data_IF_292215827734
#
_entry.id   IF_292215827734
#
_cell.length_a   1.000
_cell.length_b   1.000
_cell.length_c   1.000
_cell.angle_alpha   90.00
_cell.angle_beta   90.00
_cell.angle_gamma   90.00
#
_symmetry.space_group_name_H-M   'P 1'
#
loop_
_entity.id
_entity.type
_entity.pdbx_description
1 polymer ?
#
# COMPACT_ATOMS: atom_id res chain seq x y z
N UNK A 1 -24.84 26.42 -56.78
CA UNK A 1 -24.26 25.03 -56.07
C UNK A 1 -24.34 25.37 -54.33
N UNK A 2 -25.32 25.25 -54.11
CA UNK A 2 -25.87 25.84 -52.44
C UNK A 2 -25.71 23.92 -51.75
N UNK A 3 -24.14 23.89 -51.31
CA UNK A 3 -24.16 22.27 -50.29
C UNK A 3 -24.90 23.04 -48.90
N UNK A 4 -25.52 21.96 -48.92
CA UNK A 4 -26.81 22.44 -47.20
C UNK A 4 -25.70 22.20 -46.32
N UNK A 5 -25.83 23.47 -45.52
CA UNK A 5 -25.13 23.29 -44.26
C UNK A 5 -25.90 22.17 -42.96
N UNK A 6 -27.13 21.46 -43.66
CA UNK A 6 -27.54 20.85 -42.80
C UNK A 6 -27.29 19.55 -43.05
N UNK A 7 -26.47 18.95 -43.98
CA UNK A 7 -25.83 17.65 -43.69
C UNK A 7 -24.13 17.81 -43.52
N UNK A 8 -23.45 18.74 -42.80
CA UNK A 8 -22.49 19.18 -42.48
C UNK A 8 -22.83 18.50 -40.63
N UNK A 9 -23.57 19.37 -40.16
CA UNK A 9 -24.48 19.27 -38.82
C UNK A 9 -24.69 17.53 -38.39
N UNK A 10 -25.18 16.90 -39.40
CA UNK A 10 -25.67 15.25 -39.12
C UNK A 10 -24.27 14.44 -38.92
N UNK A 11 -22.87 14.52 -40.39
CA UNK A 11 -22.48 14.03 -40.27
C UNK A 11 -21.59 14.16 -39.18
N UNK A 12 -21.65 15.37 -38.34
CA UNK A 12 -20.49 15.66 -37.41
C UNK A 12 -20.78 14.88 -36.10
N UNK A 13 -21.95 14.98 -35.89
CA UNK A 13 -23.09 14.53 -34.31
C UNK A 13 -22.82 12.88 -34.69
N UNK A 14 -22.97 12.12 -35.55
CA UNK A 14 -22.70 11.10 -35.98
C UNK A 14 -21.22 10.86 -35.55
N UNK A 15 -20.04 11.46 -36.24
CA UNK A 15 -18.90 11.49 -36.01
C UNK A 15 -18.39 11.03 -34.73
N UNK A 16 -19.07 12.13 -33.59
CA UNK A 16 -19.07 12.58 -32.22
C UNK A 16 -19.26 10.94 -31.22
N UNK A 17 -20.28 10.56 -31.71
CA UNK A 17 -21.52 9.32 -31.44
C UNK A 17 -20.65 8.08 -31.41
N UNK A 18 -19.97 8.06 -32.89
CA UNK A 18 -19.23 6.95 -32.86
C UNK A 18 -18.05 7.04 -31.93
N UNK A 19 -17.25 8.33 -32.23
CA UNK A 19 -16.01 8.09 -30.99
C UNK A 19 -16.29 7.84 -29.41
N UNK A 20 -17.66 8.26 -29.13
CA UNK A 20 -18.04 8.08 -27.65
C UNK A 20 -17.72 6.70 -27.28
N UNK A 21 -18.39 5.95 -27.96
CA UNK A 21 -18.93 4.23 -28.59
C UNK A 21 -17.55 3.20 -28.11
N UNK A 22 -16.11 4.19 -29.23
CA UNK A 22 -15.26 3.44 -28.47
C UNK A 22 -14.51 3.72 -27.32
N UNK A 23 -14.64 4.69 -26.56
CA UNK A 23 -13.90 5.04 -25.20
C UNK A 23 -14.63 4.17 -24.52
N UNK A 24 -16.07 3.89 -24.28
CA UNK A 24 -16.88 2.99 -23.12
C UNK A 24 -16.28 1.61 -23.86
N UNK A 25 -16.10 1.10 -24.04
CA UNK A 25 -15.86 -0.13 -24.85
C UNK A 25 -14.68 -1.03 -24.70
N UNK A 26 -13.30 -0.02 -24.68
CA UNK A 26 -12.11 -0.08 -24.19
C UNK A 26 -11.93 0.10 -22.53
N UNK A 27 -12.58 0.58 -21.57
CA UNK A 27 -13.32 0.91 -20.66
C UNK A 27 -13.40 -0.57 -19.84
N UNK A 28 -14.53 -1.11 -20.72
CA UNK A 28 -14.91 -2.42 -20.29
C UNK A 28 -14.42 -3.60 -20.14
N UNK A 29 -13.54 -3.76 -21.52
CA UNK A 29 -12.21 -4.69 -21.40
C UNK A 29 -11.41 -4.83 -20.56
N UNK A 30 -10.47 -3.63 -20.42
CA UNK A 30 -9.95 -3.00 -19.07
C UNK A 30 -10.43 -3.36 -17.52
N UNK A 31 -11.73 -2.88 -17.28
CA UNK A 31 -11.98 -3.55 -16.06
C UNK A 31 -12.62 -4.95 -16.01
N UNK A 32 -12.59 -5.73 -17.09
CA UNK A 32 -12.61 -7.45 -16.27
C UNK A 32 -11.00 -8.16 -16.56
N UNK A 33 -10.26 -7.33 -17.39
CA UNK A 33 -8.72 -7.54 -17.08
C UNK A 33 -8.43 -7.15 -15.82
N UNK A 34 -8.36 -6.32 -14.95
CA UNK A 34 -8.17 -5.75 -13.70
C UNK A 34 -9.21 -6.91 -12.67
N UNK A 35 -10.44 -7.07 -13.25
CA UNK A 35 -10.55 -8.56 -12.31
C UNK A 35 -9.95 -9.62 -11.97
N UNK A 36 -9.75 -10.24 -12.92
CA UNK A 36 -8.93 -11.17 -13.29
C UNK A 36 -7.59 -10.92 -12.45
N UNK A 37 -7.13 -10.13 -12.65
CA UNK A 37 -5.38 -9.75 -11.88
C UNK A 37 -6.06 -9.31 -10.67
N UNK A 38 -7.10 -9.01 -9.87
CA UNK A 38 -7.36 -8.60 -8.43
C UNK A 38 -8.00 -10.02 -7.77
N UNK A 39 -8.31 -10.98 -8.63
CA UNK A 39 -8.37 -12.41 -8.65
C UNK A 39 -7.25 -13.25 -8.25
N UNK A 40 -6.71 -13.20 -9.21
CA UNK A 40 -5.42 -14.08 -9.50
C UNK A 40 -4.39 -13.78 -8.47
N UNK A 41 -4.16 -12.35 -7.96
CA UNK A 41 -3.12 -11.67 -6.87
C UNK A 41 -3.33 -11.89 -5.23
N UNK A 42 -2.19 -11.93 -4.85
CA UNK A 42 -2.66 -11.78 -3.17
C UNK A 42 -3.18 -10.42 -2.91
N UNK A 43 -3.87 -9.67 -3.76
CA UNK A 43 -3.83 -8.03 -3.27
C UNK A 43 -5.01 -8.22 -2.09
N UNK A 44 -6.34 -9.05 -2.40
CA UNK A 44 -7.46 -9.39 -1.37
C UNK A 44 -7.40 -9.42 -0.07
N UNK A 45 -6.21 -10.61 0.26
CA UNK A 45 -5.10 -11.08 1.28
C UNK A 45 -4.75 -9.40 1.91
N UNK A 46 -4.10 -8.97 1.24
CA UNK A 46 -3.00 -7.93 1.61
C UNK A 46 -4.04 -6.65 2.32
N UNK A 47 -5.28 -6.24 1.34
CA UNK A 47 -6.30 -5.28 2.00
C UNK A 47 -6.85 -5.86 3.49
N UNK A 48 -7.23 -7.19 3.42
CA UNK A 48 -7.99 -7.71 4.54
C UNK A 48 -6.67 -7.76 5.61
N UNK A 49 -5.48 -7.50 5.83
CA UNK A 49 -4.40 -7.15 6.41
C UNK A 49 -3.86 -5.54 7.08
N UNK A 50 -4.77 -4.69 6.02
CA UNK A 50 -4.17 -3.33 6.59
C UNK A 50 -4.80 -3.14 7.86
N UNK A 51 -5.74 -3.25 8.35
CA UNK A 51 -5.95 -3.19 10.00
C UNK A 51 -5.02 -3.39 11.22
N UNK A 52 -4.66 -4.53 10.74
CA UNK A 52 -3.59 -5.28 11.61
C UNK A 52 -2.28 -4.62 11.48
N UNK A 53 -1.73 -4.41 10.52
CA UNK A 53 -0.62 -3.48 10.32
C UNK A 53 -0.91 -1.99 10.84
N UNK A 54 -1.63 -1.72 11.13
CA UNK A 54 -1.63 -0.05 11.47
C UNK A 54 -2.19 -0.06 12.96
N UNK A 55 -2.32 -1.40 12.96
CA UNK A 55 -2.43 -1.55 14.92
C UNK A 55 -1.04 -0.96 15.80
N UNK A 56 0.01 -1.22 14.38
CA UNK A 56 1.07 -0.83 15.19
C UNK A 56 1.63 0.54 15.59
N UNK A 57 0.75 1.68 14.37
CA UNK A 57 0.71 3.21 14.63
C UNK A 57 0.53 4.09 15.66
N UNK A 58 0.11 3.61 16.56
CA UNK A 58 -0.16 3.79 17.86
C UNK A 58 0.91 4.02 19.28
N UNK A 59 1.98 2.74 19.01
CA UNK A 59 3.05 2.68 19.30
C UNK A 59 4.37 3.74 18.99
N UNK A 60 3.95 4.54 18.09
CA UNK A 60 5.12 5.40 17.24
C UNK A 60 4.81 6.86 17.69
N UNK A 61 3.48 6.57 18.08
CA UNK A 61 2.79 8.08 18.02
C UNK A 61 3.28 8.55 19.50
N UNK A 62 4.10 10.15 19.42
CA UNK A 62 4.29 10.57 21.18
C UNK A 62 3.59 11.02 21.54
N UNK A 63 2.68 10.23 22.79
CA UNK A 63 1.67 9.65 23.14
C UNK A 63 2.28 9.44 24.67
N UNK A 64 1.61 10.01 25.53
CA UNK A 64 2.12 9.82 27.17
C UNK A 64 2.10 8.31 27.30
N UNK A 65 2.80 8.05 28.08
CA UNK A 65 2.79 6.14 28.60
C UNK A 65 1.40 6.19 29.66
N UNK A 66 1.00 6.96 30.12
CA UNK A 66 -0.44 6.76 30.76
C UNK A 66 -1.23 7.19 30.29
N UNK A 67 -1.82 7.29 28.96
CA UNK A 67 -2.70 7.90 27.60
C UNK A 67 -2.51 6.66 26.94
N UNK A 68 -1.35 5.71 26.73
CA UNK A 68 -1.19 4.92 25.50
C UNK A 68 -2.07 3.61 25.54
N UNK A 69 -2.18 2.90 26.57
CA UNK A 69 -3.49 2.07 26.84
C UNK A 69 -4.82 2.63 26.04
N UNK A 70 -5.07 3.76 26.54
CA UNK A 70 -6.95 3.97 26.06
C UNK A 70 -7.09 4.64 24.92
N UNK A 71 -5.64 4.92 24.55
CA UNK A 71 -5.83 5.70 23.28
C UNK A 71 -5.69 4.21 22.11
N UNK A 72 -4.86 3.29 22.99
CA UNK A 72 -4.41 2.74 21.52
C UNK A 72 -6.40 1.40 21.32
N UNK A 73 -6.51 1.32 22.64
CA UNK A 73 -8.29 0.86 22.65
C UNK A 73 -9.04 1.46 21.55
N UNK A 74 -9.23 2.62 21.77
CA UNK A 74 -10.36 3.43 20.85
C UNK A 74 -9.46 3.71 19.38
N UNK A 75 -8.74 3.73 19.30
CA UNK A 75 -8.23 3.32 17.92
C UNK A 75 -8.72 1.90 17.12
N UNK A 76 -8.25 1.10 17.94
CA UNK A 76 -8.23 0.41 17.34
C UNK A 76 -9.71 0.13 17.41
N UNK A 77 -10.81 0.35 18.20
CA UNK A 77 -12.40 0.23 18.16
C UNK A 77 -12.68 0.91 16.85
N UNK A 78 -12.13 1.94 16.65
CA UNK A 78 -12.64 2.95 15.71
C UNK A 78 -11.71 2.32 14.45
N UNK A 79 -10.81 1.94 14.28
CA UNK A 79 -10.12 0.97 12.75
C UNK A 79 -11.57 -0.30 12.63
N UNK A 80 -11.32 -0.60 13.54
CA UNK A 80 -12.34 -2.13 12.98
C UNK A 80 -13.71 -1.74 12.61
N UNK A 81 -14.34 -0.19 13.39
CA UNK A 81 -15.58 0.16 12.99
C UNK A 81 -15.97 0.68 11.98
N UNK A 82 -14.74 1.01 11.79
CA UNK A 82 -14.66 1.93 10.39
C UNK A 82 -14.42 1.49 9.04
N UNK A 83 -13.24 0.43 9.08
CA UNK A 83 -12.52 -0.12 8.20
C UNK A 83 -13.76 -0.81 6.92
N UNK A 84 -13.87 -0.35 5.61
CA UNK A 84 -14.95 -1.36 5.02
C UNK A 84 -13.74 -1.84 3.57
N UNK A 85 -13.42 -3.38 3.89
CA UNK A 85 -13.04 -4.27 3.23
C UNK A 85 -13.40 -4.20 1.45
N UNK A 86 -14.75 -4.19 1.08
CA UNK A 86 -15.27 -4.03 -0.11
C UNK A 86 -15.09 -2.28 -0.39
N UNK A 87 -15.22 -1.59 0.11
CA UNK A 87 -14.76 -0.26 -0.29
C UNK A 87 -13.19 0.12 -0.45
N UNK A 88 -12.25 -0.39 0.34
CA UNK A 88 -10.93 -0.59 -0.06
C UNK A 88 -10.94 -1.30 -1.42
N UNK A 89 -10.91 -2.71 -1.59
CA UNK A 89 -11.14 -3.08 -3.08
C UNK A 89 -11.77 -2.70 -4.05
N UNK A 90 -12.45 -2.19 -4.13
CA UNK A 90 -13.22 -1.09 -4.72
C UNK A 90 -12.44 -0.47 -5.29
N UNK A 91 -12.08 0.56 -3.87
CA UNK A 91 -10.73 2.03 -4.36
C UNK A 91 -9.94 1.20 -5.45
N UNK A 92 -9.00 0.38 -4.63
CA UNK A 92 -7.60 0.04 -5.68
C UNK A 92 -7.88 -0.75 -7.19
N UNK A 93 -9.34 -1.10 -6.79
CA UNK A 93 -9.67 -1.89 -8.31
C UNK A 93 -10.36 -1.09 -9.57
N UNK A 94 -10.61 0.14 -8.66
CA UNK A 94 -10.71 1.55 -9.88
C UNK A 94 -9.59 2.48 -9.88
N UNK A 95 -8.71 2.52 -8.97
CA UNK A 95 -7.11 3.02 -9.62
C UNK A 95 -6.15 2.26 -10.38
N UNK A 96 -6.77 0.88 -10.41
CA UNK A 96 -6.25 -0.05 -11.32
C UNK A 96 -6.66 0.33 -13.00
N UNK A 97 -7.91 0.62 -12.97
CA UNK A 97 -8.62 0.11 -14.11
C UNK A 97 -8.16 1.82 -14.98
N UNK A 98 -8.63 3.01 -14.10
CA UNK A 98 -8.28 4.13 -14.26
C UNK A 98 -6.76 4.51 -15.04
N UNK A 99 -5.52 4.06 -14.39
CA UNK A 99 -4.30 4.00 -14.27
C UNK A 99 -3.79 3.13 -14.62
N UNK A 100 -3.93 2.07 -15.21
CA UNK A 100 -3.70 0.87 -15.77
C UNK A 100 -3.40 0.79 -17.17
N UNK A 101 -2.16 0.24 -17.50
CA UNK A 101 -1.49 -0.02 -19.13
C UNK A 101 -2.10 -1.52 -19.34
N UNK A 102 -2.61 -1.38 -20.25
CA UNK A 102 -3.54 -2.56 -20.61
C UNK A 102 -2.83 -3.86 -21.21
N UNK A 103 -1.34 -3.08 -21.66
CA UNK A 103 -0.23 -4.38 -22.13
C UNK A 103 0.51 -5.20 -21.25
N UNK A 104 0.66 -3.92 -20.37
CA UNK A 104 1.57 -4.48 -19.07
C UNK A 104 0.60 -4.88 -18.07
N UNK A 105 -0.60 -4.74 -17.68
CA UNK A 105 -1.75 -5.47 -16.94
C UNK A 105 -1.97 -6.81 -17.87
N UNK A 106 -1.72 -6.69 -19.01
CA UNK A 106 -1.96 -8.58 -19.64
C UNK A 106 -0.76 -9.28 -19.11
N UNK A 107 0.65 -8.53 -19.44
CA UNK A 107 1.82 -9.10 -18.78
C UNK A 107 1.73 -9.68 -17.96
N UNK A 108 0.99 -9.01 -16.33
CA UNK A 108 1.08 -9.07 -15.30
C UNK A 108 -0.21 -10.80 -15.35
N UNK A 109 -1.02 -10.71 -16.06
CA UNK A 109 -2.24 -11.81 -15.78
C UNK A 109 -1.46 -13.10 -16.21
N UNK A 110 -0.75 -12.46 -17.32
CA UNK A 110 -0.29 -14.12 -18.39
C UNK A 110 0.78 -14.74 -17.42
N UNK A 111 1.58 -14.28 -16.38
CA UNK A 111 2.38 -14.04 -15.31
C UNK A 111 1.78 -15.18 -14.60
N UNK A 112 0.68 -14.52 -13.46
CA UNK A 112 0.03 -14.63 -12.66
C UNK A 112 -1.01 -15.91 -13.03
N UNK A 113 -1.20 -16.30 -14.08
CA UNK A 113 -2.05 -17.53 -14.88
C UNK A 113 -0.60 -18.39 -14.84
N UNK A 114 0.74 -18.38 -14.93
CA UNK A 114 1.78 -19.10 -15.20
C UNK A 114 1.56 -20.00 -14.06
N UNK A 115 2.58 -21.64 -14.47
CA UNK A 115 2.68 -22.25 -12.98
C UNK A 115 3.75 -21.37 -12.21
N UNK A 116 4.63 -20.80 -12.26
CA UNK A 116 5.34 -20.10 -11.37
C UNK A 116 4.50 -18.79 -10.12
N UNK A 117 4.03 -18.04 -11.53
CA UNK A 117 2.75 -17.23 -10.64
C UNK A 117 2.06 -17.67 -9.60
N UNK A 118 1.06 -18.68 -9.86
CA UNK A 118 0.37 -19.53 -9.33
C UNK A 118 1.42 -19.86 -7.60
N UNK A 119 2.53 -20.72 -8.46
CA UNK A 119 3.26 -21.06 -6.96
C UNK A 119 3.57 -20.17 -5.94
N UNK A 120 4.00 -18.43 -6.98
CA UNK A 120 4.36 -17.74 -5.76
C UNK A 120 3.35 -17.10 -5.23
N UNK A 121 2.05 -17.13 -5.67
CA UNK A 121 1.16 -16.31 -5.57
C UNK A 121 0.87 -17.06 -4.16
N UNK A 122 0.27 -18.77 -4.22
CA UNK A 122 0.18 -19.05 -3.14
C UNK A 122 0.77 -19.46 -1.76
N UNK A 123 2.10 -19.26 -1.70
CA UNK A 123 2.72 -19.02 -0.93
C UNK A 123 2.33 -17.28 -0.26
N UNK A 124 2.08 -16.44 -0.74
CA UNK A 124 1.88 -15.23 -0.74
C UNK A 124 0.80 -15.47 0.57
N UNK A 125 -0.15 -16.36 -0.14
CA UNK A 125 -1.43 -16.30 0.41
C UNK A 125 -1.23 -17.38 2.00
N UNK A 126 -0.38 -18.41 1.81
CA UNK A 126 -0.12 -18.71 2.79
C UNK A 126 0.36 -18.22 3.92
N UNK A 127 1.19 -17.68 3.55
CA UNK A 127 2.44 -16.54 4.39
C UNK A 127 1.12 -15.96 5.34
N UNK A 128 0.16 -15.12 4.55
CA UNK A 128 -0.35 -14.12 4.72
C UNK A 128 -1.95 -14.71 5.79
N UNK A 129 -2.30 -15.81 5.87
CA UNK A 129 -3.41 -16.95 6.10
C UNK A 129 -3.12 -16.94 7.22
N UNK A 130 -1.29 -17.49 7.19
CA UNK A 130 -1.07 -18.07 8.61
C UNK A 130 -0.08 -16.97 9.43
N UNK A 131 -0.17 -15.84 8.79
CA UNK A 131 0.56 -14.71 9.51
C UNK A 131 -0.13 -14.39 11.24
N UNK A 132 0.85 -14.92 12.02
CA UNK A 132 0.50 -14.99 13.66
C UNK A 132 2.13 -13.72 13.47
N UNK A 133 1.88 -12.74 13.83
CA UNK A 133 2.86 -11.42 13.80
C UNK A 133 3.54 -11.38 15.19
N UNK A 134 3.28 -12.28 16.29
CA UNK A 134 4.14 -12.78 17.22
C UNK A 134 5.50 -13.61 16.73
N UNK A 135 4.65 -14.90 15.61
CA UNK A 135 5.74 -16.23 15.23
C UNK A 135 6.49 -15.11 13.94
N UNK A 136 6.05 -13.97 13.53
CA UNK A 136 7.23 -13.57 12.25
C UNK A 136 7.79 -12.53 12.92
N UNK A 137 7.43 -11.71 14.25
CA UNK A 137 8.29 -11.29 14.99
C UNK A 137 9.55 -11.92 15.43
N UNK A 138 9.43 -13.27 16.22
CA UNK A 138 10.30 -14.04 16.60
C UNK A 138 11.34 -14.32 15.78
N UNK A 139 10.45 -14.57 14.55
CA UNK A 139 11.34 -15.19 13.55
C UNK A 139 12.40 -13.98 13.28
N UNK A 140 11.84 -13.00 12.69
CA UNK A 140 12.77 -12.08 11.92
C UNK A 140 14.24 -11.51 13.41
N UNK A 141 13.53 -11.73 14.56
CA UNK A 141 14.36 -11.49 16.12
C UNK A 141 15.49 -12.63 15.77
N UNK A 142 15.17 -14.19 15.42
CA UNK A 142 15.98 -14.97 15.42
C UNK A 142 16.52 -15.15 14.27
N UNK A 143 16.64 -14.43 12.98
CA UNK A 143 16.63 -14.92 12.03
C UNK A 143 18.12 -14.66 11.65
N UNK A 144 18.73 -15.06 11.23
CA UNK A 144 20.31 -15.19 11.09
C UNK A 144 20.71 -15.54 9.35
N UNK A 145 21.09 -14.32 8.44
CA UNK A 145 21.58 -14.77 7.03
C UNK A 145 22.76 -15.85 7.30
N UNK A 146 22.67 -16.80 6.28
CA UNK A 146 24.00 -18.00 6.35
C UNK A 146 25.14 -17.11 6.09
N UNK A 147 25.46 -16.32 5.44
CA UNK A 147 26.50 -15.56 5.21
C UNK A 147 25.98 -14.69 3.77
N UNK A 148 27.15 -14.12 3.37
CA UNK A 148 26.56 -13.26 1.88
C UNK A 148 26.81 -14.23 0.52
N UNK A 149 27.56 -15.39 0.75
CA UNK A 149 28.09 -16.43 -0.17
C UNK A 149 26.29 -17.21 -0.57
N UNK A 150 25.54 -17.25 0.81
CA UNK A 150 24.32 -17.80 0.71
C UNK A 150 23.25 -17.85 -0.25
N UNK A 151 23.01 -18.55 -1.62
CA UNK A 151 22.40 -18.79 -2.51
C UNK A 151 21.41 -17.73 -2.09
N UNK A 152 20.59 -18.41 -1.41
CA UNK A 152 18.81 -18.18 -0.86
C UNK A 152 18.99 -16.76 -0.34
N UNK A 153 20.09 -16.60 0.87
CA UNK A 153 19.84 -14.82 0.92
C UNK A 153 20.40 -13.96 0.16
N UNK A 154 20.98 -14.33 -1.12
CA UNK A 154 21.34 -13.26 -2.18
C UNK A 154 20.42 -13.53 -2.83
N UNK A 155 19.54 -14.75 -3.47
CA UNK A 155 18.14 -13.96 -3.64
C UNK A 155 16.71 -13.25 -3.14
N UNK A 156 16.99 -13.55 -1.73
CA UNK A 156 16.05 -12.48 -1.12
C UNK A 156 16.51 -11.34 -0.96
N UNK A 157 17.98 -10.66 -1.14
CA UNK A 157 18.28 -9.45 -1.47
C UNK A 157 18.27 -9.08 -2.47
N UNK A 158 17.58 -9.79 -3.91
CA UNK A 158 17.93 -9.22 -5.04
C UNK A 158 16.43 -9.06 -5.11
N UNK A 159 15.30 -9.85 -4.43
CA UNK A 159 13.94 -9.73 -4.88
C UNK A 159 13.63 -8.53 -3.67
N UNK A 160 14.70 -7.75 -2.64
CA UNK A 160 14.32 -6.75 -1.58
C UNK A 160 14.56 -5.47 -2.45
N UNK A 161 15.75 -5.39 -3.35
CA UNK A 161 16.01 -4.31 -4.18
C UNK A 161 15.27 -3.96 -5.36
N UNK A 162 15.07 -5.31 -5.79
CA UNK A 162 13.71 -4.93 -7.01
C UNK A 162 12.49 -4.62 -6.50
N UNK A 163 11.84 -4.62 -5.44
CA UNK A 163 10.66 -4.09 -4.98
C UNK A 163 11.25 -2.91 -4.66
N UNK A 164 12.33 -2.36 -4.07
CA UNK A 164 12.54 -0.83 -3.58
C UNK A 164 12.03 -1.07 -2.99
N UNK A 165 11.21 -1.74 -1.71
CA UNK A 165 9.88 -1.26 -0.51
C UNK A 165 10.86 -0.16 0.14
N UNK A 166 11.79 -0.27 0.39
CA UNK A 166 12.68 0.74 1.52
C UNK A 166 12.63 2.41 1.04
N UNK A 167 12.59 2.62 -0.04
CA UNK A 167 12.32 3.99 -0.91
C UNK A 167 10.87 4.50 -0.32
N UNK A 168 10.00 2.72 -1.29
CA UNK A 168 8.78 3.42 -1.40
C UNK A 168 7.93 3.32 0.04
N UNK A 169 8.26 2.73 0.95
CA UNK A 169 7.77 2.88 2.32
C UNK A 169 8.53 4.28 2.82
N UNK A 170 9.78 4.68 2.36
CA UNK A 170 9.89 6.13 3.11
C UNK A 170 9.23 7.35 2.47
N UNK A 171 8.89 7.42 0.90
CA UNK A 171 7.70 7.99 0.12
C UNK A 171 6.46 8.16 1.05
N UNK A 172 6.13 6.73 1.46
CA UNK A 172 4.94 6.86 2.42
C UNK A 172 5.21 7.75 3.65
N UNK A 173 5.79 7.26 4.53
CA UNK A 173 6.08 8.26 5.88
C UNK A 173 6.24 9.41 5.31
N UNK A 174 6.73 10.09 4.13
CA UNK A 174 7.04 11.60 4.20
C UNK A 174 5.48 12.34 3.61
N UNK A 175 4.88 11.30 3.13
CA UNK A 175 3.69 11.92 3.12
C UNK A 175 2.29 11.54 4.01
N UNK A 176 1.98 10.35 4.72
CA UNK A 176 1.32 10.16 5.46
C UNK A 176 1.28 10.86 6.95
N UNK A 177 2.52 10.45 7.43
CA UNK A 177 2.96 11.02 8.67
C UNK A 177 2.27 12.71 9.24
N UNK A 178 2.86 13.85 8.41
CA UNK A 178 2.99 15.17 8.30
C UNK A 178 1.14 15.35 8.23
N UNK A 179 0.24 14.54 7.24
CA UNK A 179 -0.84 14.51 7.22
C UNK A 179 -1.67 14.32 8.22
N UNK A 180 -1.11 13.27 8.73
CA UNK A 180 -1.73 12.37 10.55
C UNK A 180 -1.69 13.58 11.08
N UNK A 181 -0.64 14.41 11.19
CA UNK A 181 -0.57 15.24 12.67
C UNK A 181 -1.22 16.22 12.61
N UNK A 182 -0.97 16.99 10.76
CA UNK A 182 -2.05 18.30 10.88
C UNK A 182 -3.86 17.73 11.35
N UNK A 183 -3.84 16.74 11.39
CA UNK A 183 -5.72 16.36 11.19
C UNK A 183 -5.51 16.04 12.96
N UNK A 184 -4.55 15.37 13.46
CA UNK A 184 -4.35 15.55 15.11
C UNK A 184 -4.22 16.78 15.52
N UNK A 185 -3.10 17.86 14.65
CA UNK A 185 -3.70 18.99 15.71
C UNK A 185 -4.95 19.81 15.56
N UNK A 186 -5.58 19.82 14.07
CA UNK A 186 -6.87 19.91 14.07
C UNK A 186 -8.12 19.69 15.17
N UNK A 187 -7.57 18.22 15.62
CA UNK A 187 -9.10 17.98 16.23
C UNK A 187 -8.35 17.70 17.56
N UNK A 188 -7.11 18.28 18.40
CA UNK A 188 -7.36 18.27 19.95
C UNK A 188 -6.61 19.35 20.66
N UNK A 189 -7.52 20.62 21.17
CA UNK A 189 -6.96 21.75 21.73
C UNK A 189 -5.97 21.23 22.61
N UNK A 190 -5.46 19.85 22.83
CA UNK A 190 -4.81 19.95 24.27
C UNK A 190 -3.14 19.81 23.95
N UNK A 191 -3.07 19.25 22.12
CA UNK A 191 -2.12 19.42 21.12
C UNK A 191 -1.80 20.34 20.74
N UNK A 192 -3.12 21.70 20.47
CA UNK A 192 -2.86 23.20 19.82
C UNK A 192 -1.91 23.88 21.23
N UNK A 193 -2.36 23.54 22.91
CA UNK A 193 -1.88 24.45 23.74
C UNK A 193 -0.27 23.58 23.84
N UNK A 194 0.10 23.24 23.98
CA UNK A 194 1.45 22.07 23.53
C UNK A 194 2.43 22.91 22.42
N UNK A 195 1.63 23.17 21.20
CA UNK A 195 2.38 23.19 20.23
C UNK A 195 1.97 24.79 19.30
N UNK A 196 1.50 26.10 19.84
CA UNK A 196 1.24 27.27 20.08
C UNK A 196 3.21 27.80 19.43
N UNK A 197 3.95 27.01 19.87
CA UNK A 197 5.23 27.73 19.60
C UNK A 197 6.30 26.48 18.79
N UNK A 198 5.25 25.36 18.24
CA UNK A 198 5.95 24.21 17.61
C UNK A 198 5.64 23.71 16.86
N UNK A 199 4.58 24.45 16.28
CA UNK A 199 3.64 24.37 14.88
C UNK A 199 4.29 24.37 13.84
N UNK A 200 4.72 25.75 13.65
CA UNK A 200 5.16 26.13 11.88
C UNK A 200 6.43 25.29 11.51
N UNK A 201 7.32 24.56 12.17
CA UNK A 201 8.60 23.91 11.76
C UNK A 201 8.18 22.25 11.75
N UNK A 202 6.96 21.24 12.38
CA UNK A 202 6.79 19.93 12.80
C UNK A 202 6.98 19.43 11.62
N UNK A 203 6.27 19.38 10.71
CA UNK A 203 6.57 18.87 9.35
C UNK A 203 7.96 19.24 8.76
N UNK A 204 8.56 20.40 8.40
CA UNK A 204 9.96 20.47 8.28
C UNK A 204 11.09 19.53 8.71
N UNK A 205 10.61 19.95 10.32
CA UNK A 205 11.65 18.82 11.22
C UNK A 205 11.36 17.70 11.51
N UNK A 206 10.03 17.18 11.34
CA UNK A 206 10.26 15.79 10.82
C UNK A 206 10.70 15.44 9.47
N UNK A 207 10.44 16.08 8.06
CA UNK A 207 11.47 15.63 7.12
C UNK A 207 13.22 15.68 7.42
N UNK A 208 13.17 16.68 7.91
CA UNK A 208 14.77 16.81 8.12
C UNK A 208 14.72 15.52 9.26
N UNK A 209 14.52 15.31 10.16
CA UNK A 209 14.42 14.04 10.98
C UNK A 209 14.54 12.36 10.22
N UNK A 210 13.71 12.74 9.42
CA UNK A 210 13.63 11.43 8.35
C UNK A 210 14.36 11.53 7.32
N UNK A 211 14.44 12.44 6.95
CA UNK A 211 15.79 12.85 5.97
C UNK A 211 17.26 11.96 6.63
N UNK A 212 17.56 12.67 8.04
CA UNK A 212 18.33 12.16 8.93
C UNK A 212 18.84 10.73 8.88
N UNK A 213 17.31 10.32 9.33
CA UNK A 213 17.52 8.72 9.67
C UNK A 213 17.64 7.82 8.20
N UNK A 214 17.35 8.22 7.11
CA UNK A 214 17.46 7.67 6.15
C UNK A 214 18.39 6.60 6.04
N UNK A 215 19.60 6.75 5.82
CA UNK A 215 20.67 6.11 5.87
C UNK A 215 20.59 5.11 6.85
N UNK A 216 20.57 5.05 8.16
CA UNK A 216 20.65 4.05 9.03
C UNK A 216 19.20 3.28 8.80
N UNK A 217 17.67 3.84 8.46
CA UNK A 217 16.65 3.25 8.28
C UNK A 217 16.82 2.53 6.96
N UNK A 218 17.87 2.98 5.63
CA UNK A 218 17.34 1.87 4.83
C UNK A 218 18.06 0.32 4.99
N UNK A 219 19.30 0.56 5.92
CA UNK A 219 19.99 -0.62 6.20
C UNK A 219 19.10 -1.71 7.41
N UNK A 220 18.40 -0.64 8.46
CA UNK A 220 17.70 -1.53 9.28
C UNK A 220 16.39 -1.97 8.31
N UNK A 221 16.03 -1.59 7.40
CA UNK A 221 14.52 -1.98 6.88
C UNK A 221 14.88 -2.75 5.60
N UNK A 222 15.91 -2.73 5.21
CA UNK A 222 16.28 -3.81 4.12
C UNK A 222 16.40 -5.14 5.05
N UNK A 223 17.53 -4.96 5.85
CA UNK A 223 17.33 -6.42 6.75
C UNK A 223 16.30 -6.72 7.66
N UNK A 224 15.30 -6.31 8.04
CA UNK A 224 14.03 -7.00 8.14
C UNK A 224 13.00 -7.25 7.09
N UNK A 225 13.29 -6.70 6.23
CA UNK A 225 12.37 -7.28 4.61
C UNK A 225 12.83 -8.33 4.33
N UNK A 226 14.44 -8.43 4.06
CA UNK A 226 15.10 -9.58 4.09
C UNK A 226 14.37 -10.83 4.45
N UNK A 227 14.22 -10.47 6.38
CA UNK A 227 13.81 -11.78 6.83
C UNK A 227 11.97 -11.96 7.22
N UNK A 228 11.46 -11.11 6.66
CA UNK A 228 10.03 -11.28 6.39
C UNK A 228 10.11 -11.77 5.21
N UNK A 229 10.86 -11.41 4.40
CA UNK A 229 10.90 -12.12 2.89
C UNK A 229 11.08 -13.86 3.32
N UNK A 230 12.24 -13.97 3.78
CA UNK A 230 12.70 -15.75 4.19
C UNK A 230 11.53 -16.34 5.00
N UNK A 231 10.53 -15.67 5.71
CA UNK A 231 9.53 -16.17 6.38
C UNK A 231 8.67 -16.37 5.08
N UNK A 232 8.19 -15.79 4.62
CA UNK A 232 6.88 -15.50 3.48
C UNK A 232 7.24 -16.34 2.77
N UNK A 233 8.12 -16.54 1.95
CA UNK A 233 9.10 -17.47 0.97
C UNK A 233 9.47 -18.76 1.49
N UNK A 234 9.42 -19.24 2.65
CA UNK A 234 9.97 -19.92 2.88
C UNK A 234 10.20 -21.26 2.51
N UNK A 235 8.83 -22.05 1.67
CA UNK A 235 8.73 -22.95 1.11
C UNK A 235 9.05 -22.81 -0.59
N UNK A 236 9.39 -22.01 -1.19
CA UNK A 236 9.89 -21.95 -2.41
C UNK A 236 11.27 -21.83 -2.52
N UNK A 237 11.55 -22.29 -4.03
CA UNK A 237 13.20 -22.92 -4.30
C UNK A 237 13.68 -21.55 -4.71
N UNK A 238 15.38 -21.69 -4.62
CA UNK A 238 15.61 -20.61 -5.24
C UNK A 238 15.41 -19.95 -6.49
N UNK A 239 15.19 -21.07 -7.55
CA UNK A 239 15.03 -20.76 -8.71
C UNK A 239 13.46 -20.42 -9.18
N UNK A 240 12.98 -20.27 -7.99
CA UNK A 240 11.07 -19.64 -8.17
C UNK A 240 11.49 -18.23 -7.12
N UNK A 241 12.25 -17.83 -6.65
CA UNK A 241 12.35 -16.35 -5.68
C UNK A 241 13.51 -15.50 -7.29
N UNK A 242 14.31 -16.24 -7.58
CA UNK A 242 14.89 -15.66 -8.86
C UNK A 242 14.18 -15.60 -10.12
N UNK A 243 13.25 -16.36 -10.24
CA UNK A 243 12.03 -16.69 -11.17
C UNK A 243 11.10 -14.87 -10.62
N UNK A 244 10.41 -14.45 -9.68
CA UNK A 244 10.13 -13.97 -9.01
C UNK A 244 10.90 -12.53 -9.18
N UNK A 245 12.13 -12.34 -8.76
CA UNK A 245 12.57 -11.29 -8.82
C UNK A 245 12.94 -10.79 -10.38
N UNK A 246 13.09 -11.93 -11.33
CA UNK A 246 13.05 -11.09 -12.50
C UNK A 246 11.91 -10.74 -13.12
N UNK A 247 10.47 -11.55 -13.01
CA UNK A 247 9.00 -11.07 -13.05
C UNK A 247 8.66 -9.42 -12.46
N UNK A 248 9.63 -8.88 -11.54
CA UNK A 248 9.34 -7.97 -10.55
C UNK A 248 10.29 -6.74 -11.74
N UNK A 249 11.26 -7.17 -12.39
CA UNK A 249 11.98 -6.48 -13.07
C UNK A 249 11.55 -6.18 -14.60
N UNK A 250 10.75 -6.63 -14.97
CA UNK A 250 9.89 -6.68 -15.96
C UNK A 250 9.04 -5.41 -15.87
N UNK A 251 8.94 -4.45 -17.19
CA UNK A 251 7.42 -3.61 -17.19
C UNK A 251 6.59 -3.54 -16.44
N UNK A 252 5.94 -4.80 -17.10
CA UNK A 252 4.37 -5.57 -16.46
C UNK A 252 4.59 -5.33 -14.76
N UNK A 253 5.47 -6.19 -14.64
CA UNK A 253 5.98 -6.36 -12.79
C UNK A 253 5.76 -5.00 -12.26
N UNK A 254 6.95 -4.10 -12.52
CA UNK A 254 7.05 -2.76 -12.10
C UNK A 254 5.88 -2.06 -12.14
N UNK A 255 4.92 -1.87 -12.90
CA UNK A 255 4.12 -1.50 -13.63
C UNK A 255 2.50 -1.86 -12.45
N UNK A 256 2.73 -3.31 -12.19
CA UNK A 256 1.90 -3.59 -11.27
C UNK A 256 2.17 -3.54 -9.24
N UNK A 257 3.65 -3.58 -9.36
CA UNK A 257 3.74 -3.20 -8.23
C UNK A 257 3.39 -1.11 -7.66
N UNK A 258 3.64 -0.74 -8.68
CA UNK A 258 3.22 0.78 -8.80
C UNK A 258 1.70 0.90 -8.41
N UNK A 259 1.27 0.10 -9.38
CA UNK A 259 -0.50 0.62 -9.34
C UNK A 259 -0.50 0.07 -7.62
N UNK A 260 -0.45 -1.35 -7.33
CA UNK A 260 -0.52 -1.81 -6.28
C UNK A 260 -0.01 -0.52 -5.01
N UNK A 261 0.78 -0.39 -4.91
CA UNK A 261 1.84 0.54 -3.64
C UNK A 261 0.68 2.12 -4.01
N UNK A 262 0.65 2.55 -4.55
CA UNK A 262 0.11 3.70 -4.51
C UNK A 262 -1.50 3.71 -4.02
N UNK A 263 -2.34 2.72 -5.29
CA UNK A 263 -3.38 2.74 -4.78
C UNK A 263 -4.01 2.26 -3.12
N UNK A 264 -2.72 1.25 -2.55
CA UNK A 264 -3.03 0.70 -1.20
C UNK A 264 -2.79 1.98 -0.24
N UNK A 265 -1.56 2.71 -0.70
CA UNK A 265 -1.48 3.89 0.30
C UNK A 265 -2.34 4.96 0.15
N UNK A 266 -2.39 5.39 -1.10
CA UNK A 266 -4.15 6.54 -1.57
C UNK A 266 -4.92 5.90 -0.40
N UNK A 267 -5.58 4.61 -0.36
CA UNK A 267 -6.58 4.42 0.08
C UNK A 267 -6.82 4.49 1.87
N UNK A 268 -5.65 3.83 2.10
CA UNK A 268 -4.71 3.60 3.60
C UNK A 268 -4.51 4.90 4.18
N UNK A 269 -4.10 6.03 3.79
CA UNK A 269 -3.92 7.28 3.74
C UNK A 269 -5.55 7.94 3.69
N UNK A 270 -6.54 8.18 3.45
CA UNK A 270 -7.43 8.50 3.24
C UNK A 270 -8.51 8.00 4.59
N UNK A 271 -8.52 6.72 4.09
CA UNK A 271 -9.25 6.13 5.48
C UNK A 271 -8.62 6.47 6.62
N UNK A 272 -7.03 6.92 6.87
CA UNK A 272 -6.09 7.28 8.08
C UNK A 272 -6.77 8.88 8.58
N UNK A 273 -6.78 9.29 7.79
CA UNK A 273 -7.11 10.53 7.82
C UNK A 273 -8.93 11.07 8.51
N UNK A 274 -9.93 10.06 7.88
CA UNK A 274 -10.95 9.85 8.07
C UNK A 274 -11.76 9.39 9.27
N UNK A 275 -10.80 8.49 10.00
CA UNK A 275 -11.02 7.43 10.98
C UNK A 275 -10.16 8.78 12.27
N UNK A 276 -9.42 9.28 11.85
CA UNK A 276 -8.42 9.68 13.24
C UNK A 276 -9.55 11.19 14.14
N UNK A 277 -9.94 11.84 13.64
CA UNK A 277 -11.17 12.65 13.94
C UNK A 277 -11.63 12.44 15.05
N UNK A 278 -12.45 10.79 14.61
CA UNK A 278 -13.11 10.35 16.13
C UNK A 278 -12.36 10.11 17.05
N UNK A 279 -11.09 9.26 16.68
CA UNK A 279 -10.36 8.74 17.89
C UNK A 279 -9.71 9.68 18.45
N UNK A 280 -9.58 11.13 17.95
CA UNK A 280 -9.31 12.29 18.71
C UNK A 280 -10.05 12.97 19.81
N UNK A 281 -11.54 12.82 18.90
CA UNK A 281 -12.69 13.74 19.72
C UNK A 281 -13.10 12.61 20.88
N UNK A 282 -13.00 11.38 20.69
CA UNK A 282 -13.70 10.27 21.85
C UNK A 282 -12.24 9.95 22.76
N UNK A 283 -10.97 10.49 22.63
CA UNK A 283 -10.08 10.93 23.86
C UNK A 283 -10.15 11.94 24.56
N UNK A 284 -10.88 13.29 23.70
CA UNK A 284 -10.79 14.50 24.69
C UNK A 284 -12.07 14.30 25.51
N UNK A 285 -13.19 13.50 25.11
CA UNK A 285 -14.49 13.74 26.03
C UNK A 285 -14.46 12.43 27.26
N UNK A 286 -13.00 11.89 27.50
CA UNK A 286 -12.44 10.99 28.64
C UNK A 286 -11.62 12.25 29.46
N UNK A 287 -10.92 12.88 29.14
CA UNK A 287 -10.58 14.34 29.73
C UNK A 287 -10.56 15.08 29.81
N UNK A 288 -12.07 15.09 29.54
CA UNK A 288 -13.08 16.39 30.22
C UNK A 288 -13.73 15.69 31.28
N UNK A 289 -13.66 16.74 32.71
CA UNK A 289 -13.89 16.73 33.94
C UNK A 289 -15.26 16.78 34.47
#
# INVERSE_FOLDING_TARGET
MRISLRNYTAALTASLLLLLSFTTYAQDKNAALVDDIMEQSSIKISIQSIPQQLAQIPQMLPISEEDKPEFLEKFMGEIAANYNEADAFNHIRNYFIENGDAEKLKGVQEWLVSPMGRRITQAELISQQQLDFAKLQAFMQSYKPAGDDDPRHQQLVQLVDTLDLGNRIFALFETLVPKMFDVMLENSPALKELNAAGTENFSENFKQQLGAMKGGFDAAMSSQMIASMAFQFRDLSNEELAAYAAFMKTEAGQHFLDLSLHSGIEYTTEWMLNTLPNVMQTLEAVKAP
#
